data_IF_267367374939
#
_entry.id   IF_267367374939
#
_cell.length_a   1.000
_cell.length_b   1.000
_cell.length_c   1.000
_cell.angle_alpha   90.00
_cell.angle_beta   90.00
_cell.angle_gamma   90.00
#
_symmetry.space_group_name_H-M   'P 1'
#
loop_
_entity.id
_entity.type
_entity.pdbx_description
1 polymer ?
#
# COMPACT_ATOMS: atom_id res chain seq x y z
N UNK A 1 -16.13 4.52 14.48
CA UNK A 1 -16.07 4.41 12.85
C UNK A 1 -15.55 2.59 12.72
N UNK A 2 -16.06 2.08 12.15
CA UNK A 2 -15.76 0.71 11.22
C UNK A 2 -14.43 0.93 10.38
N UNK A 3 -13.00 0.19 11.18
CA UNK A 3 -11.88 0.02 10.26
C UNK A 3 -12.08 -0.62 9.23
N UNK A 4 -11.26 -0.64 7.72
CA UNK A 4 -11.50 -1.31 7.24
C UNK A 4 -9.26 -1.15 6.22
N UNK A 5 -8.79 -1.99 5.71
CA UNK A 5 -7.89 -2.25 5.24
C UNK A 5 -8.23 -1.36 3.58
N UNK A 6 -7.37 -0.41 3.45
CA UNK A 6 -7.27 0.88 2.52
C UNK A 6 -5.65 0.03 2.00
N UNK A 7 -5.82 0.27 -0.02
CA UNK A 7 -4.58 0.36 -0.82
C UNK A 7 -4.79 1.98 -1.56
N UNK A 8 -3.29 2.46 -1.79
CA UNK A 8 -3.02 3.48 -2.62
C UNK A 8 -1.85 3.11 -3.35
N UNK A 9 -2.47 3.55 -4.62
CA UNK A 9 -1.50 3.91 -5.53
C UNK A 9 -0.57 5.15 -5.87
N UNK A 10 0.42 5.01 -5.29
CA UNK A 10 1.08 6.28 -5.23
C UNK A 10 2.18 6.89 -6.49
N UNK A 11 2.51 7.90 -6.85
CA UNK A 11 3.50 8.03 -7.64
C UNK A 11 4.64 8.81 -7.37
N UNK A 12 6.07 9.36 -7.66
CA UNK A 12 7.37 9.25 -6.97
C UNK A 12 6.96 10.56 -6.27
N UNK A 13 5.90 11.44 -6.11
CA UNK A 13 5.72 12.35 -5.27
C UNK A 13 4.87 12.12 -4.50
N UNK A 14 4.47 11.05 -4.42
CA UNK A 14 3.69 10.44 -2.79
C UNK A 14 2.29 10.86 -3.37
N UNK A 15 1.68 11.62 -4.40
CA UNK A 15 0.30 12.04 -5.00
C UNK A 15 -0.46 10.67 -5.19
N UNK A 16 -1.42 10.57 -5.05
CA UNK A 16 -2.25 9.02 -5.08
C UNK A 16 -3.25 9.00 -6.04
N UNK A 17 -2.54 8.33 -7.09
CA UNK A 17 -3.34 8.06 -8.71
C UNK A 17 -4.62 7.20 -8.45
N UNK A 18 -4.66 6.50 -7.55
CA UNK A 18 -6.13 5.74 -7.12
C UNK A 18 -5.91 5.36 -5.96
N UNK A 19 -7.24 4.81 -5.23
CA UNK A 19 -7.37 4.04 -4.27
C UNK A 19 -8.38 2.85 -3.94
N UNK A 20 -8.51 2.26 -3.17
CA UNK A 20 -9.29 0.86 -2.48
C UNK A 20 -9.47 0.86 -1.44
N UNK A 21 -11.01 -0.17 -1.12
CA UNK A 21 -10.99 -0.24 0.42
C UNK A 21 -11.89 -1.37 0.35
N UNK A 22 -11.78 -2.69 0.95
CA UNK A 22 -12.10 -3.94 1.22
C UNK A 22 -13.49 -4.38 2.22
N UNK A 23 -13.60 -3.45 2.92
CA UNK A 23 -14.44 -3.52 3.64
C UNK A 23 -14.04 -4.40 5.29
N UNK A 24 -13.41 -4.95 5.01
CA UNK A 24 -13.07 -5.86 5.87
C UNK A 24 -11.55 -5.32 6.56
N UNK A 25 -11.51 -4.94 7.95
CA UNK A 25 -9.79 -4.48 8.63
C UNK A 25 -8.86 -5.71 8.16
N UNK A 26 -8.74 -6.76 7.91
CA UNK A 26 -7.69 -7.87 7.83
C UNK A 26 -7.25 -8.14 6.33
N UNK A 27 -8.03 -8.09 5.38
CA UNK A 27 -7.50 -8.72 4.31
C UNK A 27 -8.42 -7.18 3.06
N UNK A 28 -7.38 -6.74 1.87
CA UNK A 28 -7.56 -6.67 0.76
C UNK A 28 -7.85 -7.65 -0.33
N UNK A 29 -9.33 -8.15 -0.53
CA UNK A 29 -8.96 -8.85 -1.36
C UNK A 29 -8.84 -9.21 -2.80
N UNK A 30 -8.87 -10.25 -3.62
CA UNK A 30 -8.41 -9.56 -5.03
C UNK A 30 -9.42 -8.71 -5.46
N UNK A 31 -9.11 -7.93 -6.46
CA UNK A 31 -9.82 -7.11 -7.01
C UNK A 31 -9.45 -6.75 -8.51
N UNK A 32 -10.19 -7.23 -9.56
CA UNK A 32 -10.23 -7.08 -11.14
C UNK A 32 -9.84 -5.14 -11.71
N UNK A 33 -10.18 -4.50 -10.71
CA UNK A 33 -10.06 -3.07 -10.24
C UNK A 33 -9.17 -2.26 -10.25
N UNK A 34 -8.55 -3.11 -8.83
CA UNK A 34 -7.44 -3.00 -8.87
C UNK A 34 -6.28 -3.16 -9.41
N UNK A 35 -6.29 -4.87 -10.25
CA UNK A 35 -5.25 -4.88 -11.18
C UNK A 35 -5.36 -4.07 -12.64
N UNK A 36 -6.43 -3.56 -12.96
CA UNK A 36 -7.21 -2.77 -13.97
C UNK A 36 -6.03 -1.49 -13.68
N UNK A 37 -6.15 -0.65 -12.39
CA UNK A 37 -5.66 0.50 -11.54
C UNK A 37 -4.11 0.26 -11.58
N UNK A 38 -3.65 -0.39 -11.08
CA UNK A 38 -2.30 -0.96 -11.26
C UNK A 38 -1.60 -0.93 -13.06
N UNK A 39 -2.43 -1.29 -14.39
CA UNK A 39 -1.67 -1.30 -15.50
C UNK A 39 -1.94 0.02 -16.33
N UNK A 40 -3.38 0.57 -15.57
CA UNK A 40 -3.41 1.92 -16.35
C UNK A 40 -2.35 3.25 -15.53
N UNK A 41 -2.14 3.03 -14.60
CA UNK A 41 -0.79 3.90 -13.91
C UNK A 41 0.14 3.37 -13.80
N UNK A 42 0.54 2.09 -14.55
CA UNK A 42 1.71 1.27 -14.99
C UNK A 42 2.86 2.45 -15.27
N UNK A 43 3.25 2.98 -15.80
CA UNK A 43 3.36 4.92 -16.13
C UNK A 43 4.38 5.61 -15.18
N UNK A 44 3.28 6.23 -14.18
CA UNK A 44 3.37 7.04 -13.43
C UNK A 44 3.36 6.17 -11.51
N UNK A 45 3.08 4.70 -11.79
CA UNK A 45 3.10 4.36 -10.35
C UNK A 45 5.07 4.18 -10.03
N UNK A 46 4.64 4.55 -8.71
CA UNK A 46 6.04 4.16 -7.91
C UNK A 46 6.25 3.61 -7.09
N UNK A 47 5.20 3.43 -6.01
CA UNK A 47 4.42 2.71 -4.61
C UNK A 47 3.16 2.67 -4.57
N UNK A 48 3.11 0.92 -3.83
CA UNK A 48 1.69 0.59 -3.58
C UNK A 48 1.59 0.11 -2.34
N UNK A 49 0.86 1.16 -1.55
CA UNK A 49 1.29 1.08 0.06
C UNK A 49 -0.44 0.48 0.56
N UNK A 50 -0.68 -0.49 1.60
CA UNK A 50 -1.76 -0.43 1.99
C UNK A 50 -1.48 -0.67 3.92
N UNK A 51 -2.89 -0.24 4.51
CA UNK A 51 -2.76 -0.40 6.41
C UNK A 51 -2.82 -1.66 6.65
N UNK A 52 -2.68 -1.74 7.24
CA UNK A 52 -2.83 -2.76 8.84
C UNK A 52 -3.33 -2.18 9.92
N UNK A 53 -4.96 -2.07 10.05
CA UNK A 53 -5.43 -1.72 11.05
C UNK A 53 -5.16 -2.39 12.39
N UNK A 54 -5.53 -3.50 12.05
CA UNK A 54 -4.94 -4.46 13.54
C UNK A 54 -3.58 -4.87 13.25
N UNK A 55 -2.47 -4.35 12.43
CA UNK A 55 -1.24 -4.88 12.73
C UNK A 55 -1.45 -6.20 11.72
N UNK A 56 -0.09 -6.83 11.57
CA UNK A 56 1.18 -6.58 11.93
C UNK A 56 1.83 -5.43 11.73
N UNK A 57 2.61 -5.00 11.52
CA UNK A 57 3.80 -3.59 10.77
C UNK A 57 4.81 -5.25 9.80
N UNK A 58 4.21 -5.81 8.87
CA UNK A 58 5.17 -6.56 8.19
C UNK A 58 3.94 -6.79 7.28
N UNK A 59 4.63 -7.64 6.21
CA UNK A 59 3.86 -7.88 4.72
C UNK A 59 3.60 -9.33 5.05
N UNK A 60 2.51 -9.59 4.83
CA UNK A 60 2.13 -11.36 4.67
C UNK A 60 3.04 -11.77 3.08
N UNK A 61 2.42 -13.05 3.16
CA UNK A 61 3.45 -14.01 2.39
C UNK A 61 1.97 -13.87 0.97
N UNK A 62 1.15 -13.32 1.19
CA UNK A 62 0.04 -12.47 0.37
C UNK A 62 0.31 -11.88 -0.63
N UNK A 63 1.15 -10.52 0.98
CA UNK A 63 1.61 -9.38 -0.06
C UNK A 63 2.86 -9.74 -0.58
N UNK A 64 3.65 -10.30 -0.21
CA UNK A 64 5.20 -11.13 -0.97
C UNK A 64 5.33 -11.68 -2.35
N UNK A 65 4.11 -12.25 -2.52
CA UNK A 65 3.76 -13.03 -3.63
C UNK A 65 3.07 -11.71 -4.95
N UNK A 66 2.21 -10.72 -4.38
CA UNK A 66 1.55 -10.22 -5.19
C UNK A 66 2.22 -8.97 -5.52
N UNK A 67 3.46 -8.67 -4.73
CA UNK A 67 4.53 -7.82 -5.01
C UNK A 67 5.54 -8.23 -6.40
N UNK A 68 5.86 -9.48 -6.11
CA UNK A 68 6.44 -10.34 -6.60
C UNK A 68 5.93 -10.41 -8.26
N UNK A 69 4.14 -10.72 -8.35
CA UNK A 69 3.59 -10.52 -9.41
C UNK A 69 3.67 -9.35 -10.08
N UNK A 70 3.37 -7.98 -9.32
CA UNK A 70 3.08 -7.13 -9.89
C UNK A 70 4.50 -5.99 -10.32
N UNK A 71 5.25 -6.66 -9.90
CA UNK A 71 6.77 -6.06 -10.22
C UNK A 71 7.33 -6.88 -11.49
N UNK A 72 7.16 -7.87 -11.81
CA UNK A 72 7.25 -9.35 -13.08
C UNK A 72 6.06 -8.86 -13.98
N UNK A 73 5.13 -8.42 -13.48
CA UNK A 73 4.40 -7.48 -14.65
C UNK A 73 4.65 -6.32 -15.43
N UNK A 74 5.18 -5.36 -14.44
CA UNK A 74 5.56 -4.37 -14.71
C UNK A 74 6.77 -4.29 -15.32
N UNK A 75 7.64 -5.13 -15.17
CA UNK A 75 8.98 -5.73 -15.57
C UNK A 75 10.07 -4.37 -15.08
N UNK A 76 9.46 -4.20 -13.83
CA UNK A 76 10.70 -3.24 -13.08
C UNK A 76 9.91 -3.25 -11.39
N UNK A 77 11.08 -3.27 -10.55
CA UNK A 77 10.95 -2.76 -8.72
C UNK A 77 9.79 -1.81 -8.45
N UNK A 78 9.17 -2.11 -7.81
CA UNK A 78 7.79 -0.49 -7.00
C UNK A 78 8.42 -0.31 -5.45
N UNK A 79 8.22 0.24 -5.13
CA UNK A 79 7.90 0.61 -3.40
C UNK A 79 7.01 0.00 -3.29
N UNK A 80 7.28 -0.72 -2.00
CA UNK A 80 5.89 -0.98 -1.05
C UNK A 80 5.68 -0.63 0.37
N UNK A 81 4.42 -0.28 0.56
CA UNK A 81 4.51 -0.21 1.96
C UNK A 81 2.87 -0.61 2.87
N UNK A 82 3.59 -0.65 4.11
CA UNK A 82 2.57 -1.11 5.58
C UNK A 82 2.50 -0.08 6.28
N UNK A 83 1.18 0.70 6.45
CA UNK A 83 0.53 1.52 7.45
C UNK A 83 -0.03 1.01 8.63
N UNK A 84 0.84 0.94 9.65
CA UNK A 84 -0.38 0.94 11.12
C UNK A 84 -0.89 1.97 11.49
N UNK A 85 -1.92 1.98 12.69
CA UNK A 85 -1.88 2.93 13.48
C UNK A 85 -1.14 4.57 13.40
N UNK A 86 0.28 3.51 14.38
CA UNK A 86 1.68 4.24 14.50
C UNK A 86 3.09 4.33 13.96
N UNK A 87 2.87 3.17 12.93
CA UNK A 87 4.06 3.37 12.05
C UNK A 87 4.12 3.10 10.58
N UNK A 88 5.05 3.01 9.97
CA UNK A 88 5.35 3.16 8.06
C UNK A 88 6.21 1.90 8.19
N UNK A 89 6.34 1.00 7.86
CA UNK A 89 6.89 0.54 6.95
C UNK A 89 7.16 0.36 5.52
N UNK A 90 8.58 0.77 4.68
CA UNK A 90 7.90 0.36 3.48
C UNK A 90 10.00 -0.12 3.14
N UNK A 91 9.23 -0.73 2.14
CA UNK A 91 10.13 -1.55 1.12
C UNK A 91 10.48 -0.88 -0.50
N UNK A 92 11.58 -0.40 -0.14
CA UNK A 92 12.42 0.55 -1.64
C UNK A 92 12.52 -0.23 -2.68
N UNK A 93 12.34 -0.30 -4.31
CA UNK A 93 12.47 -0.80 -5.35
C UNK A 93 13.85 -1.80 -5.22
N UNK A 94 15.00 -1.30 -4.53
CA UNK A 94 16.63 -1.96 -4.08
C UNK A 94 16.05 -2.82 -3.09
N UNK A 95 14.96 -3.61 -2.47
CA UNK A 95 14.77 -4.69 -1.68
C UNK A 95 14.99 -4.20 -0.23
N UNK A 96 15.54 -3.10 0.23
CA UNK A 96 15.65 -2.22 1.57
C UNK A 96 14.71 -2.34 1.92
N UNK A 97 14.30 -2.58 3.17
CA UNK A 97 13.01 -2.79 4.31
C UNK A 97 12.89 -1.96 5.55
N UNK A 98 12.68 -0.85 5.73
CA UNK A 98 12.67 0.32 6.74
C UNK A 98 11.38 0.15 7.63
N UNK A 99 11.70 0.81 8.77
CA UNK A 99 10.38 1.33 9.46
C UNK A 99 11.06 2.99 9.35
N UNK A 100 9.75 3.89 8.96
CA UNK A 100 9.76 5.10 8.51
C UNK A 100 10.26 5.82 9.82
N UNK A 101 11.07 6.80 10.11
CA UNK A 101 11.11 7.70 10.82
C UNK A 101 10.21 9.46 10.75
N UNK A 102 10.53 9.18 9.22
CA UNK A 102 9.83 10.43 8.76
C UNK A 102 8.52 10.29 8.01
N UNK A 103 7.22 10.65 8.48
CA UNK A 103 6.24 9.75 7.28
C UNK A 103 5.91 10.93 6.17
N UNK A 104 5.33 10.38 5.20
CA UNK A 104 5.09 11.48 4.47
C UNK A 104 3.66 11.68 4.47
N UNK A 105 2.88 12.81 3.61
CA UNK A 105 1.74 13.16 4.16
C UNK A 105 0.77 12.45 3.62
N UNK A 106 0.65 11.76 3.18
CA UNK A 106 -0.05 10.42 2.18
C UNK A 106 -0.31 9.46 3.28
N UNK A 107 0.28 9.23 4.55
CA UNK A 107 0.46 8.17 5.62
C UNK A 107 -0.81 8.67 6.32
N UNK A 108 -1.14 9.83 6.46
CA UNK A 108 -2.26 10.06 7.15
C UNK A 108 -3.03 10.12 6.49
N UNK A 109 -3.05 10.17 5.13
CA UNK A 109 -4.71 10.48 4.46
C UNK A 109 -5.24 8.80 4.67
N UNK A 110 -4.07 7.63 4.22
CA UNK A 110 -3.94 6.64 4.70
C UNK A 110 -4.52 6.33 5.63
N UNK A 111 -4.11 6.56 6.78
CA UNK A 111 -4.59 6.49 7.90
C UNK A 111 -6.46 6.53 8.38
N UNK A 112 -6.09 8.04 8.01
CA UNK A 112 -7.71 8.88 8.11
C UNK A 112 -9.20 7.80 7.10
N UNK A 113 -8.57 7.37 5.53
CA UNK A 113 -9.45 6.96 4.85
C UNK A 113 -9.23 5.02 5.61
N UNK A 114 -8.75 4.80 6.08
CA UNK A 114 -9.09 3.12 6.95
C UNK A 114 -9.58 3.59 8.43
N UNK A 115 -9.98 4.41 8.53
CA UNK A 115 -10.87 4.88 10.07
C UNK A 115 -9.45 4.69 11.16
N UNK A 116 -8.26 4.59 11.43
CA UNK A 116 -7.03 4.99 12.19
C UNK A 116 -6.62 5.86 12.87
N UNK A 117 -7.25 6.73 12.48
CA UNK A 117 -7.73 8.24 13.27
C UNK A 117 -8.19 8.49 14.37
N UNK A 118 -7.50 8.17 15.22
CA UNK A 118 -7.82 8.50 16.76
C UNK A 118 -6.81 9.70 17.38
#
# INVERSE_FOLDING_TARGET
MLVTEVCFLLDAEGTVLWRDSSGDPSALPDSRERWSAIWACRDALAEVAHSHPRGPLAFSATDLSTMDAVDAALGRPLGYAVVTPENLLRRRPDGTTLIEDVEPAWVLDLRRASGLGG
#
